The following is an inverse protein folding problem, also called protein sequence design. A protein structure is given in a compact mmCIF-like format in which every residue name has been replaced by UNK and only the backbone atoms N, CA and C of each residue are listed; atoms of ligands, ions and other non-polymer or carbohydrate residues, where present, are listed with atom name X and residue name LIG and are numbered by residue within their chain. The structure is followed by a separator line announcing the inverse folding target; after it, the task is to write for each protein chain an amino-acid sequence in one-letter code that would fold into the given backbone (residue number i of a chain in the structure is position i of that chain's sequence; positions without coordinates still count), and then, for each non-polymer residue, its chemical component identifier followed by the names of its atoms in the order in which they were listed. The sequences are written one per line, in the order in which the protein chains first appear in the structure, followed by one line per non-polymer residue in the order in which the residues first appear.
data_IF_428984612501
#
_entry.id   IF_428984612501
#
_cell.length_a   1.000
_cell.length_b   1.000
_cell.length_c   1.000
_cell.angle_alpha   90.00
_cell.angle_beta   90.00
_cell.angle_gamma   90.00
#
_symmetry.space_group_name_H-M   'P 1'
#
loop_
_entity.id
_entity.type
_entity.pdbx_description
1 polymer ?
#
# COMPACT_ATOMS: atom_id res chain seq x y z
N UNK A 1 15.58 31.94 8.81
CA UNK A 1 16.06 30.97 9.45
C UNK A 1 16.32 29.75 8.14
N UNK A 2 17.50 29.33 8.23
CA UNK A 2 18.09 28.44 6.79
C UNK A 2 18.04 26.96 7.37
N UNK A 3 17.21 26.05 6.80
CA UNK A 3 16.50 24.75 7.38
C UNK A 3 17.17 24.05 5.84
N UNK A 4 18.56 23.21 6.54
CA UNK A 4 18.82 22.55 5.99
C UNK A 4 17.98 21.03 5.01
N UNK A 5 18.06 21.02 3.89
CA UNK A 5 17.67 19.95 3.23
C UNK A 5 17.43 18.33 3.34
N UNK A 6 17.42 18.11 4.48
CA UNK A 6 17.69 16.64 5.04
C UNK A 6 16.32 16.18 6.03
N UNK A 7 15.29 16.52 5.65
CA UNK A 7 14.57 15.94 6.56
C UNK A 7 13.02 16.21 5.43
N UNK A 8 12.88 15.97 4.51
CA UNK A 8 11.48 15.83 3.71
C UNK A 8 10.90 14.91 4.55
N UNK A 9 9.53 15.04 5.38
CA UNK A 9 8.95 14.18 6.28
C UNK A 9 8.65 12.41 5.17
N UNK A 10 8.97 11.96 6.07
CA UNK A 10 8.57 10.44 5.68
C UNK A 10 6.96 10.17 6.33
N UNK A 11 6.14 10.07 5.28
CA UNK A 11 5.28 10.37 4.39
C UNK A 11 4.65 8.55 5.37
N UNK A 12 3.89 8.59 6.68
CA UNK A 12 3.15 7.30 6.60
C UNK A 12 2.92 6.29 5.77
N UNK A 13 2.81 6.72 4.77
CA UNK A 13 2.27 5.87 4.06
C UNK A 13 2.66 6.17 2.48
N UNK A 14 2.94 5.31 1.63
CA UNK A 14 3.52 5.28 0.47
C UNK A 14 2.49 5.82 -0.79
N UNK A 15 1.31 5.96 -0.75
CA UNK A 15 -0.15 6.77 -1.03
C UNK A 15 -0.96 7.33 -0.02
N UNK A 16 -1.21 8.80 0.14
CA UNK A 16 -2.17 9.11 1.43
C UNK A 16 -2.60 10.54 1.08
N UNK A 17 -3.91 10.48 0.74
CA UNK A 17 -4.62 12.33 0.49
C UNK A 17 -3.96 12.77 0.89
N UNK A 18 -4.21 14.17 1.30
CA UNK A 18 -4.10 15.59 1.50
C UNK A 18 -4.72 15.79 2.82
N UNK A 19 -6.09 15.41 2.20
CA UNK A 19 -7.74 15.21 3.34
C UNK A 19 -6.87 14.12 4.07
N UNK A 20 -6.54 13.87 5.47
CA UNK A 20 -6.40 13.13 6.58
C UNK A 20 -7.72 12.26 6.49
N UNK A 21 -7.62 11.07 6.94
CA UNK A 21 -8.69 9.94 7.08
C UNK A 21 -9.39 9.86 5.59
N UNK A 22 -8.89 10.04 4.32
CA UNK A 22 -9.69 9.60 3.38
C UNK A 22 -8.97 8.22 2.06
N UNK A 23 -8.23 8.61 1.89
CA UNK A 23 -7.54 7.45 1.60
C UNK A 23 -5.59 6.75 1.51
N UNK A 24 -5.98 5.73 2.07
CA UNK A 24 -4.08 5.22 2.47
C UNK A 24 -3.93 4.28 1.70
N UNK A 25 -2.79 3.85 1.32
CA UNK A 25 -2.51 2.93 0.82
C UNK A 25 -1.02 2.46 0.71
N UNK A 26 -0.52 1.33 0.66
CA UNK A 26 0.94 0.76 1.04
C UNK A 26 1.37 0.27 -0.95
N UNK A 27 2.52 0.10 -1.82
CA UNK A 27 2.85 -0.38 -2.74
C UNK A 27 4.07 -0.90 -2.53
N UNK A 28 4.38 -2.56 -3.06
CA UNK A 28 5.78 -2.84 -3.56
C UNK A 28 5.54 -3.86 -4.77
N UNK A 29 7.03 -4.17 -5.30
CA UNK A 29 6.86 -5.43 -6.08
C UNK A 29 7.68 -6.37 -5.26
N UNK A 30 7.40 -7.54 -6.25
CA UNK A 30 7.60 -8.78 -5.44
C UNK A 30 7.35 -9.84 -6.49
N UNK A 31 8.88 -11.10 -6.96
CA UNK A 31 8.14 -12.34 -7.66
C UNK A 31 6.63 -13.19 -7.23
N UNK A 32 6.67 -12.79 -6.02
CA UNK A 32 4.91 -13.41 -5.39
C UNK A 32 4.40 -12.44 -4.26
N UNK A 33 3.63 -12.08 -3.97
CA UNK A 33 2.80 -11.52 -3.16
C UNK A 33 2.78 -11.78 -1.57
N UNK A 34 3.55 -13.40 -1.83
CA UNK A 34 3.24 -14.07 -0.64
C UNK A 34 4.77 -14.35 -0.43
N UNK A 35 5.60 -13.93 -0.49
CA UNK A 35 6.92 -13.88 -0.15
C UNK A 35 7.53 -12.93 0.71
N UNK A 36 8.47 -13.26 1.79
CA UNK A 36 8.70 -12.57 2.68
C UNK A 36 7.93 -11.51 3.59
N UNK A 37 6.57 -11.76 3.59
CA UNK A 37 5.56 -11.71 4.49
C UNK A 37 5.07 -10.02 4.37
N UNK A 38 5.29 -9.43 3.03
CA UNK A 38 5.28 -7.97 2.78
C UNK A 38 3.82 -7.32 2.92
N UNK A 39 3.30 -8.41 2.13
CA UNK A 39 1.79 -8.24 1.66
C UNK A 39 0.84 -8.21 3.29
N UNK A 40 1.20 -9.15 4.17
CA UNK A 40 1.01 -9.44 5.28
C UNK A 40 1.13 -8.12 6.07
N UNK A 41 2.03 -7.57 5.85
CA UNK A 41 2.66 -6.79 6.78
C UNK A 41 1.92 -5.63 6.42
N UNK A 42 1.75 -5.17 5.40
CA UNK A 42 1.18 -3.81 4.62
C UNK A 42 -0.47 -4.06 5.23
N UNK A 43 -1.14 -5.34 4.72
CA UNK A 43 -2.19 -5.40 5.42
C UNK A 43 -2.48 -5.21 7.06
N UNK A 44 -2.12 -5.75 7.69
CA UNK A 44 -1.64 -5.47 9.23
C UNK A 44 -1.53 -4.08 9.69
N UNK A 45 -0.84 -2.98 8.60
CA UNK A 45 -0.49 -1.92 9.01
C UNK A 45 -1.85 -0.77 8.85
N UNK A 46 -2.16 -1.39 7.27
CA UNK A 46 -3.29 -0.55 7.03
C UNK A 46 -4.94 -1.21 7.74
N UNK A 47 -4.81 -2.08 8.43
CA UNK A 47 -6.31 -2.58 8.93
C UNK A 47 -6.13 -1.92 10.27
N UNK A 48 -4.95 -1.37 11.30
CA UNK A 48 -5.24 -0.02 12.12
C UNK A 48 -5.11 0.95 11.36
N UNK A 49 -5.33 1.35 10.46
CA UNK A 49 -5.70 2.82 9.78
C UNK A 49 -7.07 3.66 9.90
N UNK A 50 -6.97 4.68 10.13
CA UNK A 50 -8.98 4.89 10.08
C UNK A 50 -8.84 5.50 8.35
N UNK A 51 -8.45 5.34 8.02
CA UNK A 51 -9.13 5.91 6.43
C UNK A 51 -9.55 5.20 5.96
N UNK A 52 -10.98 5.63 5.16
CA UNK A 52 -11.87 5.68 4.72
C UNK A 52 -11.76 4.39 3.43
N UNK A 53 -10.80 4.70 2.90
CA UNK A 53 -10.46 3.84 1.23
C UNK A 53 -8.69 3.39 1.69
N UNK A 54 -8.35 2.12 1.89
CA UNK A 54 -7.52 1.72 1.91
C UNK A 54 -7.41 0.42 1.06
N UNK A 55 -5.92 0.92 0.33
CA UNK A 55 -5.38 0.24 -0.68
C UNK A 55 -4.10 -0.70 -0.72
N UNK A 56 -3.87 -1.87 -1.03
CA UNK A 56 -2.33 -2.83 -1.35
C UNK A 56 -2.25 -2.69 -3.03
N UNK A 57 -1.47 -2.02 -3.19
CA UNK A 57 -1.00 -2.04 -4.88
C UNK A 57 0.24 -2.83 -5.05
N UNK A 58 0.46 -4.19 -5.50
CA UNK A 58 1.60 -4.90 -5.67
C UNK A 58 1.56 -5.15 -7.33
N UNK A 59 3.17 -5.33 -7.71
CA UNK A 59 3.64 -5.62 -9.17
C UNK A 59 4.02 -7.12 -8.86
N UNK A 60 3.97 -8.25 -9.65
CA UNK A 60 4.15 -9.48 -9.48
C UNK A 60 3.97 -9.85 -11.13
N UNK A 61 5.25 -10.69 -11.37
CA UNK A 61 5.03 -11.53 -12.91
C UNK A 61 4.07 -12.70 -12.88
N UNK A 62 3.60 -13.29 -11.72
CA UNK A 62 3.04 -14.38 -11.11
C UNK A 62 1.00 -13.84 -11.49
N UNK A 63 0.95 -12.79 -11.13
CA UNK A 63 -0.16 -11.32 -11.03
C UNK A 63 -0.30 -10.81 -12.06
N UNK A 64 -0.11 -10.62 -13.23
CA UNK A 64 -0.25 -9.76 -14.13
C UNK A 64 -1.54 -8.67 -14.40
N UNK A 65 -1.71 -7.50 -15.40
CA UNK A 65 -2.44 -6.83 -15.37
C UNK A 65 -2.98 -6.08 -14.09
N UNK A 66 -3.87 -5.28 -14.25
CA UNK A 66 -4.65 -4.56 -13.18
C UNK A 66 -6.05 -5.17 -12.47
N UNK A 67 -5.72 -5.63 -11.85
CA UNK A 67 -7.07 -6.91 -11.17
C UNK A 67 -7.12 -6.65 -9.92
N UNK A 68 -7.90 -6.40 -9.46
CA UNK A 68 -8.61 -6.52 -8.06
C UNK A 68 -8.42 -8.54 -7.38
N UNK A 69 -7.50 -8.36 -6.34
CA UNK A 69 -7.02 -9.54 -6.13
C UNK A 69 -7.43 -10.05 -4.87
N UNK A 70 -9.29 -10.15 -4.69
CA UNK A 70 -9.97 -10.47 -3.72
C UNK A 70 -9.67 -11.74 -2.38
N UNK A 71 -8.88 -12.55 -2.96
CA UNK A 71 -8.40 -13.39 -2.44
C UNK A 71 -7.17 -12.93 -1.62
N UNK A 72 -7.08 -11.91 -1.50
CA UNK A 72 -5.80 -11.48 -0.33
C UNK A 72 -6.26 -10.39 0.50
N UNK A 73 -8.17 -9.83 0.42
CA UNK A 73 -8.37 -8.61 1.23
C UNK A 73 -8.59 -9.25 2.77
N UNK A 74 -8.37 -8.56 3.28
CA UNK A 74 -8.91 -8.58 4.48
C UNK A 74 -9.21 -7.10 5.54
N UNK A 75 -9.62 -7.02 6.11
CA UNK A 75 -9.79 -6.03 7.30
C UNK A 75 -10.76 -4.50 6.25
N UNK A 76 -11.08 -4.91 5.14
CA UNK A 76 -11.86 -3.97 4.29
C UNK A 76 -10.71 -3.30 3.44
N UNK A 77 -9.54 -3.63 3.27
CA UNK A 77 -8.32 -3.12 2.61
C UNK A 77 -8.65 -3.59 1.10
N UNK A 78 -8.84 -3.12 -0.05
CA UNK A 78 -8.77 -3.66 -1.19
C UNK A 78 -6.69 -3.85 -1.74
N UNK A 79 -7.12 -5.21 -2.53
CA UNK A 79 -5.47 -5.34 -2.95
C UNK A 79 -5.97 -5.84 -4.63
N UNK A 80 -4.78 -5.04 -5.08
CA UNK A 80 -4.73 -4.85 -6.24
C UNK A 80 -3.47 -5.02 -7.09
N UNK A 81 -3.30 -6.43 -8.02
CA UNK A 81 -2.35 -6.48 -9.01
C UNK A 81 -2.25 -4.94 -9.87
N UNK A 82 -0.99 -4.89 -10.14
CA UNK A 82 -0.68 -3.34 -11.68
C UNK A 82 0.21 -3.91 -12.08
N UNK A 83 0.17 -3.68 -13.50
CA UNK A 83 1.21 -3.44 -14.61
C UNK A 83 2.03 -2.50 -14.64
N UNK A 84 3.24 -2.19 -15.56
CA UNK A 84 3.96 -0.95 -16.07
C UNK A 84 3.04 0.01 -17.14
#
# INVERSE_FOLDING_TARGET
MRLAPGTHASLDLDIMSEVEGYVGAETFAAVSPRNNGKLAGDLSKLAQRHERYRYVFFMSPLFPGNERRQQFERDGVEVWSIDF
#
